data_IF_047617828774
#
_entry.id   IF_047617828774
#
_cell.length_a   1.000
_cell.length_b   1.000
_cell.length_c   1.000
_cell.angle_alpha   90.00
_cell.angle_beta   90.00
_cell.angle_gamma   90.00
#
_symmetry.space_group_name_H-M   'P 1'
#
loop_
_entity.id
_entity.type
_entity.pdbx_description
1 polymer ?
#
# COMPACT_ATOMS: atom_id res chain seq x y z
N UNK A 1 -1.86 -9.90 3.67
CA UNK A 1 -1.55 -10.86 1.99
C UNK A 1 -3.77 -11.64 2.28
N UNK A 2 -3.55 -11.89 3.55
CA UNK A 2 -5.58 -12.58 3.20
C UNK A 2 -6.66 -12.02 2.96
N UNK A 3 -6.27 -10.69 3.08
CA UNK A 3 -7.09 -9.17 2.50
C UNK A 3 -7.23 -9.56 1.04
N UNK A 4 -5.54 -9.44 0.60
CA UNK A 4 -5.94 -9.61 -0.76
C UNK A 4 -6.13 -10.56 -1.65
N UNK A 5 -5.77 -11.62 -1.00
CA UNK A 5 -5.82 -12.77 -1.78
C UNK A 5 -7.68 -13.43 -1.94
N UNK A 6 -8.34 -12.77 -0.63
CA UNK A 6 -10.17 -12.91 -1.03
C UNK A 6 -10.67 -12.15 -1.74
N UNK A 7 -10.32 -10.65 -2.12
CA UNK A 7 -10.11 -9.76 -2.76
C UNK A 7 -9.98 -10.35 -4.59
N UNK A 8 -8.70 -11.30 -4.48
CA UNK A 8 -8.80 -11.65 -5.55
C UNK A 8 -10.13 -13.09 -6.13
N UNK A 9 -9.69 -13.72 -4.84
CA UNK A 9 -10.71 -15.29 -5.31
C UNK A 9 -12.10 -14.46 -5.64
N UNK A 10 -12.43 -13.33 -5.20
CA UNK A 10 -14.21 -13.40 -5.18
C UNK A 10 -14.60 -12.66 -6.45
N UNK A 11 -13.71 -12.13 -7.49
CA UNK A 11 -12.88 -11.25 -8.59
C UNK A 11 -12.83 -12.40 -9.35
N UNK A 12 -12.29 -13.58 -8.97
CA UNK A 12 -11.94 -14.42 -10.33
C UNK A 12 -13.41 -15.42 -9.73
N UNK A 13 -13.86 -15.59 -9.04
CA UNK A 13 -15.05 -16.25 -9.19
C UNK A 13 -16.64 -15.47 -9.34
N UNK A 14 -16.55 -14.49 -9.36
CA UNK A 14 -17.69 -13.38 -10.12
C UNK A 14 -17.62 -13.52 -11.52
N UNK A 15 -15.88 -13.45 -12.06
CA UNK A 15 -16.01 -12.86 -13.41
C UNK A 15 -16.09 -13.89 -14.61
N UNK A 16 -15.03 -15.31 -14.09
CA UNK A 16 -14.52 -16.46 -15.22
C UNK A 16 -13.41 -16.17 -14.97
N UNK A 17 -12.36 -14.93 -14.69
CA UNK A 17 -11.73 -14.25 -15.50
C UNK A 17 -10.03 -14.82 -14.67
N UNK A 18 -8.34 -14.65 -14.77
CA UNK A 18 -8.03 -14.15 -14.40
C UNK A 18 -7.86 -12.97 -12.98
N UNK A 19 -7.90 -12.71 -11.85
CA UNK A 19 -7.62 -11.62 -11.17
C UNK A 19 -6.59 -11.08 -10.62
N UNK A 20 -6.10 -9.79 -10.45
CA UNK A 20 -4.92 -9.55 -10.06
C UNK A 20 -6.32 -8.82 -8.64
N UNK A 21 -5.58 -8.73 -6.80
CA UNK A 21 -5.98 -7.42 -6.31
C UNK A 21 -5.01 -7.09 -5.13
N UNK A 22 -5.12 -5.88 -4.95
CA UNK A 22 -4.08 -5.32 -3.85
C UNK A 22 -4.74 -5.12 -2.71
N UNK A 23 -4.05 -5.21 -1.36
CA UNK A 23 -4.15 -4.97 -0.03
C UNK A 23 -3.17 -4.06 0.65
N UNK A 24 -3.86 -2.66 0.89
CA UNK A 24 -2.32 -1.80 0.97
C UNK A 24 -3.16 -0.74 2.31
N UNK A 25 -1.38 -0.78 3.30
CA UNK A 25 -1.82 -0.11 4.40
C UNK A 25 -0.65 0.65 5.08
N UNK A 26 -0.68 1.86 5.73
CA UNK A 26 0.19 3.07 6.58
C UNK A 26 0.63 2.11 7.62
N UNK A 27 1.70 1.64 8.35
CA UNK A 27 2.16 1.09 9.57
C UNK A 27 3.11 2.36 10.03
N UNK A 28 3.12 2.36 11.48
CA UNK A 28 3.95 3.36 12.23
C UNK A 28 4.39 2.75 13.37
N UNK A 29 5.81 2.37 13.39
CA UNK A 29 6.38 2.09 14.11
C UNK A 29 5.74 2.01 15.70
N UNK A 30 5.85 3.30 15.88
CA UNK A 30 5.74 4.28 17.45
C UNK A 30 4.22 3.57 17.86
N UNK A 31 2.93 3.31 16.85
CA UNK A 31 1.97 2.75 16.95
C UNK A 31 1.61 0.86 17.01
N UNK A 32 2.70 0.57 17.34
CA UNK A 32 3.10 -0.77 16.79
C UNK A 32 2.51 -1.20 15.69
N UNK A 33 2.68 -0.67 14.65
CA UNK A 33 1.93 -0.79 13.44
C UNK A 33 1.04 -0.65 13.08
N UNK A 34 0.05 -0.01 14.00
CA UNK A 34 -1.22 0.73 13.19
C UNK A 34 -1.02 2.12 12.78
N UNK A 35 -1.71 2.57 11.60
CA UNK A 35 -3.53 1.73 11.57
C UNK A 35 -3.11 0.32 10.69
N UNK A 36 -2.24 0.15 9.95
CA UNK A 36 -2.43 -0.98 9.11
C UNK A 36 -3.61 -1.61 8.64
N UNK A 37 -3.74 -3.14 8.59
CA UNK A 37 -5.11 -3.22 7.81
C UNK A 37 -6.32 -2.49 7.83
N UNK A 38 -6.56 -1.75 8.96
CA UNK A 38 -7.74 -0.33 9.21
C UNK A 38 -7.22 0.61 8.75
N UNK A 39 -6.04 0.70 7.62
CA UNK A 39 -5.79 2.16 7.63
C UNK A 39 -6.57 2.91 6.61
N UNK A 40 -7.86 2.22 5.87
CA UNK A 40 -8.88 2.95 5.12
C UNK A 40 -10.07 3.36 6.47
N UNK A 41 -9.90 2.73 7.26
CA UNK A 41 -11.01 2.93 8.79
C UNK A 41 -10.33 3.43 9.99
N UNK A 42 -9.73 4.22 10.12
CA UNK A 42 -8.60 4.23 10.94
C UNK A 42 -9.62 4.89 11.93
N UNK A 43 -10.33 6.16 11.89
CA UNK A 43 -11.03 6.80 12.30
C UNK A 43 -12.34 6.67 12.57
N UNK A 44 -13.02 5.18 12.43
CA UNK A 44 -13.83 4.55 11.99
C UNK A 44 -14.73 3.68 10.74
N UNK A 45 -15.54 3.75 11.03
CA UNK A 45 -16.26 2.87 9.54
C UNK A 45 -16.63 3.48 8.61
N UNK A 46 -16.98 4.61 8.69
CA UNK A 46 -17.53 5.92 7.70
C UNK A 46 -16.49 7.10 7.89
N UNK A 47 -14.98 6.74 8.16
CA UNK A 47 -14.11 7.92 8.30
C UNK A 47 -13.84 7.88 6.70
N UNK A 48 -13.35 8.97 6.45
CA UNK A 48 -12.43 9.84 5.49
C UNK A 48 -10.96 9.71 5.50
N UNK A 49 -10.24 10.24 4.81
CA UNK A 49 -9.13 10.43 5.00
C UNK A 49 -8.58 11.58 5.94
N UNK A 50 -9.48 12.82 5.98
CA UNK A 50 -9.27 14.03 6.79
C UNK A 50 -9.23 13.24 8.57
N UNK A 51 -10.42 12.74 8.59
CA UNK A 51 -10.43 12.02 10.13
C UNK A 51 -9.41 10.77 10.89
N UNK A 52 -9.08 10.53 9.13
CA UNK A 52 -8.21 9.47 9.71
C UNK A 52 -6.73 9.77 9.72
N UNK A 53 -6.66 10.79 8.63
CA UNK A 53 -4.92 11.65 9.31
C UNK A 53 -5.25 12.85 10.63
N UNK A 54 -6.39 13.15 11.23
CA UNK A 54 -6.74 14.20 12.31
C UNK A 54 -6.42 12.63 13.66
N UNK A 55 -6.86 11.47 13.37
CA UNK A 55 -6.74 10.81 14.17
C UNK A 55 -5.11 10.08 14.48
N UNK A 56 -4.95 9.80 13.13
CA UNK A 56 -3.42 9.88 13.38
C UNK A 56 -2.14 10.51 14.29
N UNK A 57 -2.43 12.28 13.81
CA UNK A 57 -1.53 13.42 14.27
C UNK A 57 -1.94 12.91 15.76
N UNK A 58 -3.07 12.60 16.20
CA UNK A 58 -3.61 13.11 17.82
C UNK A 58 -2.61 11.57 18.21
N UNK A 59 -2.86 10.79 17.67
CA UNK A 59 -2.00 9.61 17.98
C UNK A 59 -0.56 9.76 17.61
N UNK A 60 -0.27 10.63 16.99
CA UNK A 60 1.77 10.89 17.24
C UNK A 60 1.84 12.32 18.09
N UNK A 61 0.89 12.58 18.98
CA UNK A 61 0.90 14.29 18.71
C UNK A 61 2.41 13.86 20.04
N UNK A 62 3.12 15.10 20.53
CA UNK A 62 4.41 15.37 21.83
C UNK A 62 6.00 13.80 20.99
N UNK A 63 5.17 13.68 20.10
CA UNK A 63 6.39 12.47 19.74
C UNK A 63 7.52 13.07 18.62
N UNK A 64 8.68 12.98 19.19
CA UNK A 64 9.82 13.78 18.24
C UNK A 64 10.21 13.37 16.83
N UNK A 65 10.71 13.83 15.51
CA UNK A 65 10.41 13.34 14.53
C UNK A 65 11.04 11.75 14.01
N UNK A 66 12.08 12.03 15.44
CA UNK A 66 12.90 10.38 14.89
C UNK A 66 11.91 9.10 15.54
N UNK A 67 10.46 9.29 16.18
CA UNK A 67 10.16 7.97 17.02
C UNK A 67 8.92 8.04 15.65
N UNK A 68 8.84 8.95 14.79
CA UNK A 68 7.58 8.88 13.91
C UNK A 68 7.82 7.74 12.39
N UNK A 69 8.64 6.92 12.47
CA UNK A 69 8.77 6.04 11.41
C UNK A 69 7.63 5.37 10.87
N UNK A 70 7.58 4.89 9.52
CA UNK A 70 6.54 4.94 9.21
C UNK A 70 6.62 3.88 7.75
N UNK A 71 5.53 3.37 7.10
CA UNK A 71 6.18 2.81 6.12
C UNK A 71 4.56 2.41 5.08
N UNK A 72 4.47 2.53 3.92
CA UNK A 72 3.40 1.84 3.53
C UNK A 72 3.88 0.67 2.97
N UNK A 73 2.77 -0.56 3.15
CA UNK A 73 3.11 -1.38 2.87
C UNK A 73 1.83 -1.85 1.51
N UNK A 74 2.07 -2.75 -0.13
CA UNK A 74 0.88 -3.09 -0.47
C UNK A 74 1.50 -4.67 -1.10
N UNK A 75 0.28 -5.64 -0.56
CA UNK A 75 0.48 -7.15 -1.08
C UNK A 75 -0.43 -7.05 -2.02
N UNK A 76 -0.02 -7.27 -3.97
CA UNK A 76 -0.52 -7.84 -4.67
C UNK A 76 -0.41 -9.21 -4.81
N UNK A 77 -1.66 -9.48 -5.45
CA UNK A 77 -1.91 -11.32 -5.69
C UNK A 77 -2.94 -11.08 -6.74
N UNK A 78 -2.19 -12.31 -7.24
CA UNK A 78 -2.38 -12.80 -8.96
C UNK A 78 -3.10 -14.25 -8.76
N UNK A 79 -4.24 -14.33 -9.18
CA UNK A 79 -4.73 -15.85 -9.34
C UNK A 79 -4.86 -16.15 -10.93
N UNK A 80 -4.92 -16.88 -11.00
CA UNK A 80 -5.29 -18.06 -12.51
C UNK A 80 -6.71 -18.64 -12.51
N UNK A 81 -7.00 -18.70 -11.49
CA UNK A 81 -8.39 -19.11 -11.12
C UNK A 81 -9.27 -18.84 -10.24
N UNK A 82 -10.30 -19.05 -9.45
CA UNK A 82 -10.43 -18.93 -7.93
C UNK A 82 -10.35 -19.91 -6.92
N UNK A 83 -9.85 -21.39 -7.58
CA UNK A 83 -9.08 -21.77 -6.92
C UNK A 83 -7.73 -22.60 -7.13
N UNK A 84 -6.77 -21.21 -7.40
CA UNK A 84 -5.82 -21.48 -7.85
C UNK A 84 -5.06 -21.81 -6.68
N UNK A 85 -4.44 -23.13 -6.45
CA UNK A 85 -3.08 -23.56 -5.27
C UNK A 85 -1.95 -22.63 -4.71
N UNK A 86 -1.50 -21.98 -5.77
CA UNK A 86 -0.73 -20.91 -6.33
C UNK A 86 -0.20 -19.63 -6.88
N UNK A 87 -0.89 -19.21 -6.31
CA UNK A 87 -1.25 -17.36 -6.18
C UNK A 87 0.12 -17.13 -6.77
N UNK A 88 0.12 -16.07 -7.66
CA UNK A 88 1.80 -15.27 -7.23
C UNK A 88 1.46 -14.21 -6.23
N UNK A 89 2.57 -13.69 -5.33
CA UNK A 89 2.12 -12.96 -4.10
C UNK A 89 3.44 -11.81 -4.17
N UNK A 90 3.30 -10.44 -4.52
CA UNK A 90 3.97 -9.64 -4.13
C UNK A 90 4.11 -8.83 -3.36
N UNK A 91 5.18 -7.81 -2.68
CA UNK A 91 5.13 -7.58 -1.74
C UNK A 91 6.15 -5.84 -2.28
N UNK A 92 5.97 -4.71 -1.75
CA UNK A 92 6.33 -3.29 -1.81
C UNK A 92 6.46 -2.59 -0.45
N UNK A 93 7.24 -2.31 -0.25
CA UNK A 93 7.27 -1.73 1.12
C UNK A 93 7.66 -0.06 0.73
N UNK A 94 6.72 0.92 1.07
CA UNK A 94 7.70 2.62 0.68
C UNK A 94 7.78 2.93 2.13
N UNK A 95 9.18 3.33 2.72
CA UNK A 95 9.33 3.56 4.05
C UNK A 95 9.73 4.98 4.28
N UNK A 96 9.12 5.74 4.99
CA UNK A 96 9.38 7.20 5.58
C UNK A 96 8.87 7.91 7.04
N UNK A 97 8.42 8.57 6.80
CA UNK A 97 7.83 9.37 8.19
C UNK A 97 6.64 10.03 8.42
N UNK A 98 6.09 10.15 9.25
CA UNK A 98 4.72 10.65 9.72
C UNK A 98 5.53 12.29 9.79
N UNK A 99 4.98 13.15 9.42
CA UNK A 99 5.38 14.81 9.17
C UNK A 99 4.26 15.02 10.99
N UNK A 100 4.32 16.53 11.44
CA UNK A 100 3.71 16.88 12.87
C UNK A 100 2.57 17.55 11.60
N UNK A 101 1.95 18.23 10.74
CA UNK A 101 1.11 19.01 9.92
C UNK A 101 1.02 18.43 8.54
N UNK A 102 0.19 18.44 7.74
CA UNK A 102 0.25 18.08 6.33
C UNK A 102 0.96 19.17 5.78
N UNK A 103 1.51 18.67 4.35
CA UNK A 103 2.09 19.16 3.32
C UNK A 103 1.30 18.53 2.19
N UNK A 104 1.27 19.21 0.65
CA UNK A 104 0.95 19.06 -0.60
C UNK A 104 -0.26 18.71 -0.45
N UNK A 105 -1.21 18.81 -1.78
CA UNK A 105 -2.46 18.86 -1.71
C UNK A 105 -2.94 17.36 -2.63
N UNK A 106 -1.99 16.90 -3.64
CA UNK A 106 -2.04 16.13 -3.94
C UNK A 106 -2.30 14.57 -3.57
N UNK A 107 -2.86 13.87 -4.55
CA UNK A 107 -3.16 12.21 -3.76
C UNK A 107 -4.12 11.74 -2.89
N UNK A 108 -3.79 11.07 -2.07
CA UNK A 108 -5.25 10.21 -1.09
C UNK A 108 -4.46 9.96 0.26
N UNK A 109 -5.57 9.79 0.83
CA UNK A 109 -5.32 8.89 2.26
C UNK A 109 -4.27 9.45 3.13
N UNK A 110 -3.13 9.37 3.61
CA UNK A 110 -2.30 9.27 4.39
C UNK A 110 -0.85 10.33 3.58
N UNK A 111 -1.28 10.65 2.33
CA UNK A 111 0.19 11.00 1.27
C UNK A 111 0.39 12.65 1.94
N UNK A 112 -0.66 13.52 2.73
CA UNK A 112 -0.21 14.45 3.22
C UNK A 112 1.17 14.52 4.32
N UNK A 113 0.95 13.41 5.05
CA UNK A 113 1.74 12.84 6.16
C UNK A 113 2.37 12.37 6.05
N UNK A 114 2.96 11.64 4.92
CA UNK A 114 3.66 10.64 4.86
C UNK A 114 5.07 11.63 3.92
N UNK A 115 6.05 11.67 4.70
CA UNK A 115 7.65 11.98 4.06
C UNK A 115 8.22 10.74 3.74
N UNK A 116 9.05 10.73 2.46
CA UNK A 116 9.74 10.58 2.09
C UNK A 116 11.32 11.04 1.96
N UNK A 117 11.90 10.35 2.64
CA UNK A 117 13.39 10.62 3.18
C UNK A 117 14.01 11.24 2.34
N UNK A 118 14.15 10.20 1.02
CA UNK A 118 15.18 10.26 0.45
C UNK A 118 14.78 11.79 -0.82
N UNK A 119 13.57 12.07 -1.09
CA UNK A 119 12.80 13.45 -1.46
C UNK A 119 12.97 14.38 -0.89
N UNK A 120 13.06 14.07 0.67
CA UNK A 120 12.29 15.50 1.06
C UNK A 120 10.95 15.67 0.79
N UNK A 121 9.99 15.93 0.38
CA UNK A 121 9.00 15.90 0.00
C UNK A 121 7.70 14.57 0.54
N UNK A 122 6.37 14.85 0.83
CA UNK A 122 5.48 14.30 1.11
C UNK A 122 5.14 13.56 0.20
N UNK A 123 4.40 12.43 0.16
CA UNK A 123 3.39 11.61 -1.18
C UNK A 123 2.60 12.56 -1.44
N UNK A 124 2.39 13.46 -1.17
CA UNK A 124 1.13 14.54 -1.52
C UNK A 124 1.53 15.71 -2.71
N UNK A 125 3.40 15.82 -2.04
CA UNK A 125 3.96 16.77 -3.48
C UNK A 125 4.96 16.34 -4.21
N UNK A 126 4.49 14.88 -4.64
CA UNK A 126 4.78 14.38 -5.53
C UNK A 126 4.03 14.29 -6.56
N UNK A 127 4.12 14.29 -8.05
CA UNK A 127 3.17 13.82 -9.11
C UNK A 127 3.17 12.75 -9.06
N UNK A 128 1.81 12.47 -9.65
CA UNK A 128 1.55 11.00 -9.23
C UNK A 128 2.18 10.05 -10.69
N UNK A 129 3.70 10.19 -11.67
CA UNK A 129 4.13 9.65 -11.91
C UNK A 129 5.38 9.32 -11.15
N UNK A 130 5.68 10.46 -10.19
CA UNK A 130 7.25 10.26 -9.26
C UNK A 130 6.38 8.71 -7.86
N UNK A 131 5.19 9.92 -7.55
CA UNK A 131 4.79 8.45 -6.69
C UNK A 131 4.82 7.28 -7.80
N UNK A 132 3.63 7.40 -8.36
CA UNK A 132 4.17 5.59 -9.24
C UNK A 132 4.96 4.81 -9.01
N UNK A 133 6.08 5.64 -9.03
CA UNK A 133 7.80 5.33 -9.69
C UNK A 133 8.14 4.67 -7.88
N UNK A 134 8.13 5.24 -6.99
CA UNK A 134 8.78 5.28 -5.61
C UNK A 134 7.53 4.82 -4.60
N UNK A 135 6.39 4.32 -5.15
CA UNK A 135 5.49 4.04 -3.70
C UNK A 135 5.53 2.38 -4.17
N UNK A 136 5.10 1.81 -2.49
CA UNK A 136 4.71 0.61 -2.59
C UNK A 136 3.95 -0.06 -3.33
N UNK A 137 2.84 0.21 -3.46
CA UNK A 137 2.26 -0.04 -5.11
C UNK A 137 3.01 -0.28 -6.07
N UNK A 138 3.69 0.50 -6.28
CA UNK A 138 4.90 1.16 -7.82
C UNK A 138 5.78 -0.50 -8.05
N UNK A 139 6.11 -0.35 -6.29
CA UNK A 139 7.12 -1.37 -6.03
C UNK A 139 6.55 -3.33 -6.22
N UNK A 140 5.61 -3.23 -5.76
CA UNK A 140 4.49 -4.72 -5.40
C UNK A 140 4.05 -4.70 -6.90
N UNK A 141 3.72 -3.84 -7.75
CA UNK A 141 3.43 -4.01 -9.12
C UNK A 141 4.44 -4.52 -10.25
N UNK A 142 5.72 -3.91 -10.09
CA UNK A 142 6.83 -4.32 -10.82
C UNK A 142 7.33 -5.45 -10.44
N UNK A 143 7.39 -5.91 -9.41
CA UNK A 143 7.58 -6.89 -8.94
C UNK A 143 6.63 -8.29 -9.54
N UNK A 144 5.16 -8.30 -9.65
CA UNK A 144 4.36 -8.79 -10.52
C UNK A 144 5.02 -8.95 -11.80
N UNK A 145 5.07 -7.97 -12.40
CA UNK A 145 5.44 -7.81 -13.97
C UNK A 145 6.58 -8.56 -14.38
N UNK A 146 7.39 -8.23 -13.22
CA UNK A 146 8.39 -9.50 -13.55
C UNK A 146 8.32 -10.97 -13.38
N UNK A 147 7.38 -11.26 -12.08
CA UNK A 147 7.09 -12.85 -11.64
C UNK A 147 6.47 -13.68 -13.19
N UNK A 148 5.30 -12.27 -13.85
CA UNK A 148 4.33 -12.94 -14.34
C UNK A 148 5.27 -13.37 -16.18
N UNK A 149 6.14 -12.19 -16.18
CA UNK A 149 7.47 -12.77 -17.22
C UNK A 149 8.02 -13.84 -17.20
N UNK A 150 8.79 -14.22 -16.22
CA UNK A 150 9.29 -15.43 -16.00
C UNK A 150 8.32 -16.50 -16.28
N UNK A 151 7.35 -16.44 -15.48
CA UNK A 151 6.23 -17.86 -15.62
C UNK A 151 5.64 -17.43 -17.22
N UNK A 152 6.11 -16.67 -18.30
CA UNK A 152 5.08 -16.71 -19.33
C UNK A 152 6.66 -16.98 -20.25
N UNK A 153 7.26 -17.06 -20.05
CA UNK A 153 8.96 -17.17 -20.86
C UNK A 153 8.98 -18.91 -20.55
N UNK A 154 8.83 -19.09 -19.41
CA UNK A 154 8.91 -20.92 -18.62
C UNK A 154 7.85 -21.77 -19.48
N UNK A 155 6.94 -21.08 -20.35
CA UNK A 155 5.70 -21.62 -20.73
C UNK A 155 6.24 -21.73 -22.36
N UNK A 156 6.57 -20.92 -22.84
CA UNK A 156 7.06 -21.20 -24.20
C UNK A 156 8.30 -22.18 -24.35
N UNK A 157 8.81 -22.48 -23.54
CA UNK A 157 10.19 -23.23 -23.52
C UNK A 157 9.45 -24.86 -23.55
N UNK A 158 8.82 -24.57 -23.17
CA UNK A 158 7.60 -26.22 -23.14
C UNK A 158 6.83 -26.82 -23.80
#
# INVERSE_FOLDING_TARGET
VENALIKARAACASSGLPAIADDSGLEVDALGGLPGVRSARYAGDTADDTANNAKLLAALDGLPAARRAARFRSVVVYLRHALDPAPIITEGVWRGRILCQPRGEGGFGYDPLFLDPVQDSSAAQMSPMEKNRLSHRGIAMRALCARLREEWAARDDS
#
